data_IF_246259282510
#
_entry.id   IF_246259282510
#
_cell.length_a   1.000
_cell.length_b   1.000
_cell.length_c   1.000
_cell.angle_alpha   90.00
_cell.angle_beta   90.00
_cell.angle_gamma   90.00
#
_symmetry.space_group_name_H-M   'P 1'
#
loop_
_entity.id
_entity.type
_entity.pdbx_description
1 polymer ?
#
# COMPACT_ATOMS: atom_id res chain seq x y z
N UNK A 1 -3.63 -28.57 14.60
CA UNK A 1 -2.38 -29.19 14.61
C UNK A 1 -2.61 -29.72 13.18
N UNK A 2 -1.13 -30.06 12.69
CA UNK A 2 -1.22 -30.64 11.47
C UNK A 2 -0.07 -32.02 11.14
N UNK A 3 0.07 -32.70 10.45
CA UNK A 3 1.17 -34.16 10.64
C UNK A 3 1.31 -34.49 9.14
N UNK A 4 2.08 -35.10 9.06
CA UNK A 4 1.99 -35.75 7.74
C UNK A 4 2.75 -37.15 8.12
N UNK A 5 2.14 -38.50 7.25
CA UNK A 5 2.31 -39.08 7.54
C UNK A 5 3.91 -39.71 7.21
N UNK A 6 4.50 -40.75 7.77
CA UNK A 6 5.94 -41.02 8.18
C UNK A 6 5.93 -42.06 6.85
N UNK A 7 4.95 -42.69 6.31
CA UNK A 7 5.31 -43.69 4.91
C UNK A 7 4.49 -42.66 3.39
N UNK A 8 4.97 -42.84 2.65
CA UNK A 8 4.97 -42.53 1.29
C UNK A 8 4.53 -43.61 0.61
N UNK A 9 3.23 -43.61 -0.51
CA UNK A 9 2.58 -44.43 -0.76
C UNK A 9 4.08 -44.90 -2.11
N UNK A 10 4.85 -44.68 -2.12
CA UNK A 10 5.39 -45.05 -3.37
C UNK A 10 7.24 -44.92 -2.75
N UNK A 11 8.04 -45.73 -2.78
CA UNK A 11 9.71 -45.20 -2.74
C UNK A 11 9.89 -44.68 -3.71
N UNK A 12 11.06 -44.09 -3.70
CA UNK A 12 11.47 -42.68 -4.63
C UNK A 12 11.65 -43.56 -6.09
N UNK A 13 11.99 -44.45 -5.69
CA UNK A 13 12.73 -45.17 -7.03
C UNK A 13 11.52 -45.60 -7.58
N UNK A 14 10.16 -46.64 -7.26
CA UNK A 14 8.77 -46.77 -7.49
C UNK A 14 8.06 -45.84 -8.24
N UNK A 15 8.86 -44.21 -7.37
CA UNK A 15 7.46 -43.17 -8.25
C UNK A 15 8.51 -43.04 -9.52
N UNK A 16 9.59 -43.11 -9.54
CA UNK A 16 10.45 -42.46 -10.85
C UNK A 16 10.02 -43.70 -12.41
N UNK A 17 9.92 -44.95 -11.57
CA UNK A 17 8.70 -46.06 -12.86
C UNK A 17 8.13 -45.98 -13.09
N UNK A 18 7.14 -45.59 -12.18
CA UNK A 18 5.59 -45.88 -12.25
C UNK A 18 4.86 -44.70 -12.75
N UNK A 19 5.79 -43.32 -13.17
CA UNK A 19 5.48 -41.64 -13.77
C UNK A 19 4.18 -41.50 -12.43
N UNK A 20 5.01 -41.36 -11.07
CA UNK A 20 4.06 -41.37 -10.09
C UNK A 20 4.96 -39.82 -9.32
N UNK A 21 4.09 -39.65 -8.28
CA UNK A 21 4.93 -38.25 -7.55
C UNK A 21 5.15 -38.71 -6.22
N UNK A 22 6.61 -38.53 -6.02
CA UNK A 22 6.95 -38.88 -4.48
C UNK A 22 6.49 -37.84 -3.42
N UNK A 23 5.42 -38.81 -2.53
CA UNK A 23 4.42 -37.33 -1.67
C UNK A 23 3.89 -38.44 -0.52
N UNK A 24 3.62 -37.66 0.14
CA UNK A 24 2.90 -38.21 1.35
C UNK A 24 1.90 -37.32 1.97
N UNK A 25 1.00 -38.62 2.87
CA UNK A 25 -0.33 -37.35 3.22
C UNK A 25 -0.73 -36.42 4.16
N UNK A 26 -1.24 -35.31 4.02
CA UNK A 26 -1.25 -33.67 5.01
C UNK A 26 -2.39 -34.47 5.65
N UNK A 27 -2.90 -34.36 6.74
CA UNK A 27 -3.67 -34.62 7.91
C UNK A 27 -4.04 -33.39 8.52
N UNK A 28 -5.09 -33.06 8.65
CA UNK A 28 -5.30 -31.34 9.87
C UNK A 28 -6.00 -31.92 10.60
N UNK A 29 -6.00 -31.64 11.77
CA UNK A 29 -7.22 -32.05 13.24
C UNK A 29 -8.09 -30.64 13.33
N UNK A 30 -9.21 -30.44 12.60
CA UNK A 30 -9.90 -29.43 12.95
C UNK A 30 -10.86 -29.65 14.07
N UNK A 31 -11.30 -28.87 14.60
CA UNK A 31 -12.73 -28.99 15.61
C UNK A 31 -13.15 -27.71 15.08
N UNK A 32 -14.75 -28.38 14.85
CA UNK A 32 -15.70 -27.23 15.45
C UNK A 32 -16.62 -26.95 16.32
N UNK A 33 -16.55 -25.14 16.36
CA UNK A 33 -17.32 -25.43 17.54
C UNK A 33 -18.10 -24.40 17.24
N UNK A 34 -19.73 -25.36 17.64
CA UNK A 34 -20.85 -24.72 17.50
C UNK A 34 -21.17 -23.52 18.61
N UNK A 35 -21.28 -22.35 18.34
CA UNK A 35 -21.33 -21.20 18.97
C UNK A 35 -22.85 -20.98 20.26
N UNK A 36 -23.74 -21.74 19.55
CA UNK A 36 -24.88 -21.68 19.95
C UNK A 36 -25.06 -22.99 20.92
N UNK A 37 -24.98 -24.21 20.84
CA UNK A 37 -25.26 -24.61 21.59
C UNK A 37 -23.93 -25.46 22.52
N UNK A 38 -22.55 -24.71 22.46
CA UNK A 38 -20.85 -25.18 22.63
C UNK A 38 -20.92 -26.38 22.55
N UNK A 39 -21.19 -26.98 21.25
CA UNK A 39 -20.86 -28.53 21.09
C UNK A 39 -19.74 -28.27 20.63
N UNK A 40 -18.07 -29.02 20.93
CA UNK A 40 -17.31 -29.37 20.47
C UNK A 40 -16.70 -30.71 19.65
N UNK A 41 -16.81 -30.30 18.85
CA UNK A 41 -17.00 -31.96 17.56
C UNK A 41 -14.98 -32.01 16.76
N UNK A 42 -14.54 -32.37 17.01
CA UNK A 42 -12.91 -32.76 16.94
C UNK A 42 -13.03 -33.74 15.59
N UNK A 43 -11.96 -33.45 14.28
CA UNK A 43 -12.09 -34.45 13.65
C UNK A 43 -10.71 -34.36 12.90
N UNK A 44 -9.85 -35.78 11.99
CA UNK A 44 -9.22 -35.62 11.85
C UNK A 44 -9.73 -35.66 10.06
N UNK A 45 -9.12 -35.13 9.51
CA UNK A 45 -9.29 -34.52 7.99
C UNK A 45 -8.17 -34.74 6.87
N UNK A 46 -8.29 -35.63 5.55
CA UNK A 46 -7.51 -35.45 4.76
C UNK A 46 -7.39 -34.41 3.97
N UNK A 47 -6.17 -33.61 4.00
CA UNK A 47 -6.15 -32.37 3.01
C UNK A 47 -5.43 -32.62 1.25
N UNK A 48 -5.01 -33.86 1.46
CA UNK A 48 -4.34 -34.14 0.25
C UNK A 48 -2.86 -34.85 0.32
N UNK A 49 -2.32 -35.07 -0.95
CA UNK A 49 -0.84 -35.60 -1.17
C UNK A 49 0.22 -34.17 -1.35
N UNK A 50 1.17 -34.33 -0.47
CA UNK A 50 1.83 -33.18 -0.12
C UNK A 50 3.21 -33.76 -0.67
N UNK A 51 3.98 -33.36 -1.60
CA UNK A 51 5.15 -34.01 -2.58
C UNK A 51 6.58 -33.43 -1.56
N UNK A 52 7.00 -34.66 -1.04
CA UNK A 52 8.61 -34.59 -0.47
C UNK A 52 9.73 -33.77 -1.57
N UNK A 53 10.32 -33.45 -0.40
CA UNK A 53 12.10 -33.65 -0.95
C UNK A 53 12.85 -34.57 -0.75
N UNK A 54 13.68 -34.56 -1.48
CA UNK A 54 14.82 -35.81 -1.68
C UNK A 54 16.01 -35.07 -1.02
N UNK A 55 16.78 -36.43 -0.52
CA UNK A 55 18.13 -36.16 0.00
C UNK A 55 18.78 -34.80 -0.96
N UNK A 56 18.66 -34.92 -1.93
CA UNK A 56 19.66 -34.41 -3.05
C UNK A 56 19.29 -32.91 -3.43
N UNK A 57 17.82 -32.83 -2.31
CA UNK A 57 17.01 -31.32 -2.85
C UNK A 57 16.18 -31.23 -3.98
N UNK A 58 15.40 -32.55 -4.69
CA UNK A 58 14.74 -32.12 -5.96
C UNK A 58 13.25 -32.94 -5.44
N UNK A 59 12.50 -32.89 -6.21
CA UNK A 59 10.98 -33.24 -5.96
C UNK A 59 10.80 -34.35 -7.50
N UNK A 60 10.68 -35.53 -7.02
CA UNK A 60 9.61 -36.43 -8.22
C UNK A 60 8.41 -36.10 -8.51
N UNK A 61 8.09 -35.42 -9.28
CA UNK A 61 6.42 -35.27 -9.90
C UNK A 61 6.40 -35.90 -10.83
N UNK A 62 5.12 -36.97 -11.18
CA UNK A 62 5.09 -37.52 -12.42
C UNK A 62 5.93 -38.42 -12.96
N UNK A 63 7.00 -39.04 -12.44
CA UNK A 63 8.05 -39.57 -12.61
C UNK A 63 9.55 -38.64 -12.75
N UNK A 64 9.55 -37.77 -12.61
CA UNK A 64 10.31 -36.38 -13.12
C UNK A 64 11.21 -36.05 -12.02
N UNK A 65 12.27 -35.87 -11.74
CA UNK A 65 13.17 -35.40 -10.93
C UNK A 65 13.01 -33.80 -11.43
N UNK A 66 12.61 -33.07 -10.25
CA UNK A 66 12.72 -31.31 -10.54
C UNK A 66 13.05 -30.94 -9.25
N UNK A 67 13.79 -29.82 -10.16
CA UNK A 67 14.43 -28.64 -8.60
C UNK A 67 13.42 -27.17 -8.65
N UNK A 68 13.43 -26.98 -7.85
CA UNK A 68 13.01 -25.51 -7.65
C UNK A 68 13.97 -24.54 -7.39
N UNK A 69 13.87 -23.40 -9.32
CA UNK A 69 14.23 -22.75 -9.30
C UNK A 69 14.34 -21.36 -8.89
N UNK A 70 15.28 -20.79 -8.26
CA UNK A 70 15.10 -19.12 -7.59
C UNK A 70 15.13 -18.23 -8.73
N UNK A 71 13.87 -17.97 -8.93
CA UNK A 71 13.58 -16.17 -9.71
C UNK A 71 13.62 -15.19 -8.95
N UNK A 72 14.34 -14.22 -9.75
CA UNK A 72 14.47 -12.96 -9.26
C UNK A 72 12.99 -11.97 -9.86
N UNK A 73 12.83 -11.47 -8.98
CA UNK A 73 11.35 -10.65 -8.82
C UNK A 73 11.47 -9.42 -8.47
N UNK A 74 10.56 -8.06 -8.93
CA UNK A 74 10.87 -6.53 -8.72
C UNK A 74 10.17 -6.68 -6.92
N UNK A 75 11.13 -5.86 -6.23
CA UNK A 75 10.47 -6.09 -5.02
C UNK A 75 9.73 -4.99 -4.52
N UNK A 76 8.68 -5.47 -3.38
CA UNK A 76 7.20 -4.54 -3.26
C UNK A 76 8.22 -3.10 -3.20
N UNK A 77 7.29 -2.24 -3.66
CA UNK A 77 7.39 -0.66 -3.61
C UNK A 77 6.45 -0.01 -4.37
N UNK A 78 6.44 1.55 -4.82
CA UNK A 78 6.12 2.16 -5.83
C UNK A 78 7.36 2.64 -6.70
N UNK A 79 6.75 2.42 -8.11
CA UNK A 79 7.67 2.61 -9.48
C UNK A 79 7.12 3.61 -10.12
N UNK A 80 7.76 4.84 -10.52
CA UNK A 80 7.35 5.83 -11.74
C UNK A 80 8.39 5.14 -12.89
N UNK A 81 7.52 5.55 -14.30
CA UNK A 81 8.07 5.44 -15.21
C UNK A 81 7.52 6.21 -16.06
N UNK A 82 8.35 7.08 -17.55
CA UNK A 82 7.93 8.05 -18.04
C UNK A 82 8.12 7.95 -19.44
N UNK A 83 7.40 7.69 -20.32
CA UNK A 83 7.64 7.33 -21.64
C UNK A 83 7.08 8.54 -22.57
N UNK A 84 7.87 8.89 -23.86
CA UNK A 84 7.45 9.76 -24.72
C UNK A 84 6.37 9.11 -26.04
N UNK A 85 5.32 9.83 -26.34
CA UNK A 85 4.96 8.67 -27.10
C UNK A 85 5.32 9.92 -28.43
N UNK A 86 6.07 9.21 -29.41
CA UNK A 86 6.04 9.92 -30.68
C UNK A 86 5.41 10.50 -31.94
N UNK A 87 3.77 9.98 -31.61
CA UNK A 87 3.12 9.86 -32.52
C UNK A 87 2.14 11.16 -31.97
N UNK A 88 2.31 11.51 -30.83
CA UNK A 88 0.94 12.85 -29.77
C UNK A 88 2.50 13.88 -29.46
N UNK A 89 3.67 13.74 -29.66
CA UNK A 89 4.53 14.51 -29.16
C UNK A 89 4.95 14.61 -27.72
N UNK A 90 3.84 13.87 -27.06
CA UNK A 90 3.86 14.53 -25.27
C UNK A 90 4.36 13.27 -24.47
N UNK A 91 4.90 13.51 -23.33
CA UNK A 91 5.11 12.55 -22.27
C UNK A 91 3.71 11.76 -21.34
N UNK A 92 4.16 10.76 -21.17
CA UNK A 92 3.01 10.20 -20.70
C UNK A 92 3.71 9.68 -19.69
N UNK A 93 3.01 9.37 -18.44
CA UNK A 93 3.12 9.11 -17.37
C UNK A 93 2.55 7.65 -16.51
N UNK A 94 3.70 7.41 -15.89
CA UNK A 94 2.67 5.77 -14.97
C UNK A 94 3.57 5.48 -13.86
N UNK A 95 2.96 4.60 -13.39
CA UNK A 95 3.20 4.19 -11.66
C UNK A 95 2.94 2.77 -11.63
N UNK A 96 3.45 1.88 -10.88
CA UNK A 96 3.11 0.51 -10.44
C UNK A 96 3.21 0.80 -9.24
N UNK A 97 2.10 0.33 -8.27
CA UNK A 97 1.79 0.16 -6.82
C UNK A 97 2.21 -1.57 -6.87
N UNK A 98 3.17 -2.10 -6.13
CA UNK A 98 3.41 -3.12 -6.03
C UNK A 98 3.45 -3.95 -4.93
N UNK A 99 2.82 -4.87 -4.27
CA UNK A 99 2.49 -5.44 -2.68
C UNK A 99 3.50 -6.98 -2.97
N UNK A 100 3.76 -7.06 -2.06
CA UNK A 100 4.56 -8.57 -1.55
C UNK A 100 3.44 -9.52 -2.12
N UNK A 101 2.30 -9.47 -1.88
CA UNK A 101 1.40 -10.01 -1.65
C UNK A 101 -0.03 -9.09 -1.92
N UNK A 102 -1.03 -9.14 -3.02
CA UNK A 102 -2.32 -8.58 -2.51
C UNK A 102 -2.59 -7.75 -4.34
N UNK A 103 -3.88 -6.98 -4.74
CA UNK A 103 -3.83 -6.19 -5.59
C UNK A 103 -3.16 -5.03 -5.87
N UNK A 104 -2.30 -5.12 -7.57
CA UNK A 104 -2.01 -3.81 -7.88
C UNK A 104 -2.56 -2.56 -7.98
N UNK A 105 -1.97 -1.76 -7.94
CA UNK A 105 -2.84 -0.22 -8.62
C UNK A 105 -1.38 0.09 -9.15
N UNK A 106 -2.12 0.42 -10.91
CA UNK A 106 -1.24 1.21 -11.86
C UNK A 106 -2.21 2.26 -12.41
N UNK A 107 -1.15 3.24 -12.15
CA UNK A 107 -1.79 4.29 -12.74
C UNK A 107 -1.13 5.11 -14.09
N UNK A 108 -1.51 5.32 -14.96
CA UNK A 108 -1.19 6.08 -16.09
C UNK A 108 -1.90 7.09 -16.65
N UNK A 109 -1.42 8.14 -17.45
CA UNK A 109 -2.33 9.22 -17.84
C UNK A 109 -1.70 9.10 -19.08
N UNK A 110 -3.03 9.83 -20.06
CA UNK A 110 -3.18 10.03 -21.51
C UNK A 110 -2.18 11.00 -21.98
N UNK A 111 -2.64 11.00 -23.49
CA UNK A 111 -2.33 12.01 -24.18
C UNK A 111 -3.21 13.46 -24.03
N UNK A 112 -4.33 13.41 -23.67
CA UNK A 112 -5.55 13.93 -23.46
C UNK A 112 -5.50 14.52 -21.96
N UNK A 113 -4.28 14.23 -21.40
CA UNK A 113 -3.87 14.91 -19.38
C UNK A 113 -5.06 14.19 -18.51
N UNK A 114 -5.78 13.02 -19.33
CA UNK A 114 -6.52 12.28 -17.93
C UNK A 114 -5.93 11.30 -16.90
N UNK A 115 -5.84 11.49 -16.14
CA UNK A 115 -5.45 10.60 -15.26
C UNK A 115 -6.34 9.21 -14.57
N UNK A 116 -6.16 7.83 -15.07
CA UNK A 116 -6.65 6.94 -15.02
C UNK A 116 -5.68 5.82 -14.02
N UNK A 117 -6.35 5.06 -13.33
CA UNK A 117 -5.83 3.51 -12.75
C UNK A 117 -6.83 2.39 -12.77
N UNK A 118 -5.92 1.63 -13.08
CA UNK A 118 -6.28 -0.34 -12.86
C UNK A 118 -5.58 -0.46 -11.56
N UNK A 119 -6.79 -0.95 -11.14
CA UNK A 119 -7.40 -2.19 -10.03
C UNK A 119 -7.30 -3.45 -10.57
N UNK A 120 -6.02 -4.29 -9.80
CA UNK A 120 -5.52 -5.71 -10.28
C UNK A 120 -5.60 -6.06 -11.22
N UNK A 121 -5.16 -5.32 -12.18
CA UNK A 121 -4.75 -5.70 -13.96
C UNK A 121 -6.44 -5.47 -14.68
N UNK A 122 -7.12 -4.68 -13.94
CA UNK A 122 -8.79 -4.39 -14.66
C UNK A 122 -8.40 -3.53 -16.14
N UNK A 123 -9.74 -3.39 -16.46
CA UNK A 123 -9.60 -2.06 -17.64
C UNK A 123 -9.84 -1.11 -16.31
N UNK A 124 -8.75 0.44 -17.16
CA UNK A 124 -8.81 1.80 -16.74
C UNK A 124 -10.17 2.19 -16.83
N UNK A 125 -10.38 3.18 -15.27
CA UNK A 125 -11.00 3.74 -14.71
C UNK A 125 -10.56 5.10 -15.02
N UNK A 126 -11.13 6.21 -14.45
CA UNK A 126 -10.82 7.27 -13.82
C UNK A 126 -10.13 7.63 -12.65
N UNK A 127 -8.86 8.53 -12.12
CA UNK A 127 -8.42 8.08 -10.33
C UNK A 127 -9.20 9.11 -9.80
N UNK A 128 -10.45 10.05 -10.11
CA UNK A 128 -11.35 10.19 -9.67
C UNK A 128 -11.88 9.37 -9.31
N UNK A 129 -12.57 8.45 -9.56
CA UNK A 129 -13.36 7.09 -9.31
C UNK A 129 -12.77 6.89 -7.71
N UNK A 130 -11.57 6.52 -8.17
CA UNK A 130 -10.41 5.67 -7.03
C UNK A 130 -10.72 6.59 -5.78
N UNK A 131 -10.66 7.69 -5.98
CA UNK A 131 -10.44 8.85 -5.29
C UNK A 131 -11.91 8.77 -4.10
N UNK A 132 -13.04 8.57 -4.80
CA UNK A 132 -14.03 8.88 -4.40
C UNK A 132 -13.93 7.40 -3.66
N UNK A 133 -13.99 6.67 -3.52
CA UNK A 133 -14.09 5.11 -3.40
C UNK A 133 -13.21 5.28 -2.29
N UNK A 134 -12.22 5.71 -1.52
CA UNK A 134 -11.00 5.72 -0.49
C UNK A 134 -11.77 6.71 0.36
N UNK A 135 -12.96 7.63 0.02
CA UNK A 135 -13.45 8.70 0.97
C UNK A 135 -13.44 10.13 0.69
N UNK A 136 -12.52 10.20 -0.90
CA UNK A 136 -12.64 12.02 -1.38
C UNK A 136 -14.13 11.95 -2.10
N UNK A 137 -15.46 12.16 -1.57
CA UNK A 137 -15.96 12.07 -1.86
C UNK A 137 -16.70 13.00 -3.18
N UNK A 138 -16.23 14.26 -2.82
CA UNK A 138 -17.04 15.47 -3.69
C UNK A 138 -15.64 16.32 -4.53
N UNK A 139 -15.97 16.53 -5.84
CA UNK A 139 -15.50 17.33 -6.30
C UNK A 139 -14.65 18.31 -5.80
N UNK A 140 -15.24 18.84 -4.83
CA UNK A 140 -14.42 19.87 -4.10
C UNK A 140 -13.32 19.47 -2.80
N UNK A 141 -13.55 18.37 -2.39
CA UNK A 141 -12.62 17.52 -1.12
C UNK A 141 -11.75 17.24 -2.08
N UNK A 142 -11.65 16.59 -3.35
CA UNK A 142 -10.61 16.35 -4.68
C UNK A 142 -9.61 18.03 -4.60
N UNK A 143 -10.43 18.63 -5.09
CA UNK A 143 -9.88 19.88 -5.38
C UNK A 143 -9.14 20.91 -3.91
N UNK A 144 -9.73 20.35 -3.34
CA UNK A 144 -8.77 21.20 -1.91
C UNK A 144 -7.70 20.54 -1.51
N UNK A 145 -8.00 18.97 -2.14
CA UNK A 145 -6.94 18.71 -1.76
C UNK A 145 -5.65 18.21 -2.24
N UNK A 146 -5.69 17.74 -3.93
CA UNK A 146 -4.27 18.41 -4.91
C UNK A 146 -4.17 20.16 -5.27
N UNK A 147 -5.27 20.60 -4.60
CA UNK A 147 -4.67 22.25 -5.64
C UNK A 147 -5.55 22.40 -6.69
N UNK A 148 -4.80 23.09 -7.48
CA UNK A 148 -5.37 23.89 -9.11
C UNK A 148 -4.42 23.27 -9.70
N UNK A 149 -4.56 21.78 -9.80
CA UNK A 149 -4.16 20.62 -10.83
C UNK A 149 -4.70 20.14 -11.64
N UNK A 150 -4.73 20.55 -13.13
CA UNK A 150 -5.40 20.57 -14.51
C UNK A 150 -5.50 19.47 -14.97
N UNK A 151 -4.74 18.22 -15.05
CA UNK A 151 -4.82 16.85 -14.87
C UNK A 151 -6.00 16.33 -14.54
N UNK A 152 -5.98 16.63 -12.59
CA UNK A 152 -7.17 16.27 -11.79
C UNK A 152 -8.30 16.92 -12.59
N UNK A 153 -8.53 17.95 -12.74
CA UNK A 153 -9.59 18.82 -13.14
C UNK A 153 -9.94 18.54 -14.37
N UNK A 154 -8.99 18.10 -15.60
CA UNK A 154 -9.62 17.62 -16.74
C UNK A 154 -10.10 16.17 -16.61
N UNK A 155 -9.45 15.03 -15.68
CA UNK A 155 -9.84 13.82 -14.95
C UNK A 155 -11.03 13.63 -14.20
N UNK A 156 -11.79 15.21 -13.56
CA UNK A 156 -13.21 15.28 -12.78
C UNK A 156 -14.37 15.49 -13.73
N UNK A 157 -13.80 16.27 -14.96
CA UNK A 157 -15.00 16.82 -16.04
C UNK A 157 -15.34 15.77 -16.70
N UNK A 158 -13.92 14.51 -17.12
CA UNK A 158 -14.42 13.30 -17.97
C UNK A 158 -14.97 12.21 -16.71
N UNK A 159 -15.02 12.27 -15.92
CA UNK A 159 -15.81 11.09 -14.79
C UNK A 159 -17.35 11.39 -14.38
N UNK A 160 -18.16 10.58 -15.02
CA UNK A 160 -19.34 10.26 -14.59
C UNK A 160 -20.09 9.96 -13.54
N UNK A 161 -19.16 9.80 -12.55
CA UNK A 161 -19.42 9.02 -11.14
C UNK A 161 -19.06 10.02 -10.19
N UNK A 162 -20.29 10.15 -9.29
CA UNK A 162 -20.01 11.75 -8.51
C UNK A 162 -20.62 11.27 -6.77
N UNK A 163 -20.43 9.69 -6.69
CA UNK A 163 -20.83 9.45 -5.32
C UNK A 163 -19.84 8.78 -5.00
N UNK A 164 -19.50 8.30 -3.45
CA UNK A 164 -18.42 6.98 -3.30
C UNK A 164 -18.80 5.63 -3.35
N UNK A 165 -20.55 5.50 -3.42
CA UNK A 165 -21.08 4.69 -3.70
C UNK A 165 -20.96 4.08 -5.11
N UNK A 166 -21.38 4.84 -5.81
CA UNK A 166 -21.32 4.86 -7.48
C UNK A 166 -20.38 4.18 -7.78
N UNK A 167 -18.82 4.79 -6.96
CA UNK A 167 -17.35 4.30 -7.51
C UNK A 167 -16.90 3.01 -6.64
N UNK A 168 -17.60 2.85 -5.32
CA UNK A 168 -17.11 1.01 -5.05
C UNK A 168 -18.00 0.54 -6.08
N UNK A 169 -19.48 0.79 -6.73
CA UNK A 169 -20.25 0.18 -7.53
C UNK A 169 -19.15 -0.27 -8.69
N UNK A 170 -18.44 0.68 -9.22
CA UNK A 170 -18.20 0.71 -10.95
C UNK A 170 -17.05 -0.08 -10.56
N UNK A 171 -16.15 0.17 -9.64
CA UNK A 171 -14.78 -0.74 -9.30
C UNK A 171 -15.16 -2.24 -9.28
N UNK A 172 -16.25 -2.90 -8.14
CA UNK A 172 -16.72 -3.69 -8.43
C UNK A 172 -16.82 -4.39 -9.63
N UNK A 173 -17.75 -4.09 -10.41
CA UNK A 173 -18.21 -4.00 -11.98
C UNK A 173 -16.92 -4.57 -12.92
N UNK A 174 -15.80 -3.71 -12.80
CA UNK A 174 -14.63 -3.80 -12.99
C UNK A 174 -13.87 -5.31 -12.43
N UNK A 175 -13.65 -5.50 -11.56
CA UNK A 175 -13.23 -6.56 -10.82
C UNK A 175 -13.59 -8.09 -10.94
N UNK A 176 -15.03 -8.06 -10.97
CA UNK A 176 -16.01 -9.16 -11.07
C UNK A 176 -17.27 -8.73 -12.12
N UNK A 177 -16.82 -8.71 -13.71
CA UNK A 177 -18.33 -8.50 -14.73
C UNK A 177 -18.95 -9.77 -14.71
N UNK A 178 -20.09 -9.62 -14.80
CA UNK A 178 -21.74 -10.17 -14.68
C UNK A 178 -22.41 -10.48 -13.36
N UNK A 179 -21.47 -10.44 -12.17
CA UNK A 179 -22.42 -10.02 -10.93
C UNK A 179 -23.22 -8.72 -10.49
N UNK A 180 -24.14 -8.18 -10.38
CA UNK A 180 -25.17 -7.62 -9.82
C UNK A 180 -24.24 -7.06 -8.00
N UNK A 181 -23.38 -5.79 -7.93
CA UNK A 181 -23.00 -5.53 -6.85
C UNK A 181 -24.08 -4.98 -5.86
N UNK A 182 -23.90 -5.02 -4.58
CA UNK A 182 -24.63 -4.10 -3.56
C UNK A 182 -23.73 -3.68 -2.91
N UNK A 183 -23.92 -2.03 -2.49
CA UNK A 183 -22.79 -1.43 -2.10
C UNK A 183 -22.32 -2.29 -0.93
N UNK A 184 -22.43 -2.90 -0.08
CA UNK A 184 -21.81 -3.62 1.18
C UNK A 184 -20.75 -4.59 0.40
N UNK A 185 -21.33 -5.32 -0.08
CA UNK A 185 -20.53 -6.02 -1.43
C UNK A 185 -19.51 -5.34 -2.03
N UNK A 186 -19.61 -4.18 -2.28
CA UNK A 186 -18.23 -3.29 -3.12
C UNK A 186 -17.63 -3.05 -1.78
N UNK A 187 -17.87 -2.77 -1.15
CA UNK A 187 -17.18 -1.92 0.24
C UNK A 187 -16.44 -3.35 0.49
N UNK A 188 -16.55 -3.96 1.29
CA UNK A 188 -16.14 -5.37 1.66
C UNK A 188 -15.20 -5.95 0.63
N UNK A 189 -15.42 -6.19 -0.62
CA UNK A 189 -14.71 -6.56 -1.34
C UNK A 189 -13.26 -5.28 -1.61
N UNK A 190 -13.33 -4.76 -2.11
CA UNK A 190 -12.74 -3.34 -2.12
C UNK A 190 -11.92 -2.92 -0.64
N UNK A 191 -12.30 -3.12 0.56
CA UNK A 191 -11.77 -2.78 1.89
C UNK A 191 -10.80 -4.35 2.17
N UNK A 192 -11.28 -5.77 1.66
CA UNK A 192 -10.87 -6.68 1.40
C UNK A 192 -9.28 -6.66 0.18
N UNK A 193 -9.49 -5.71 -0.58
CA UNK A 193 -8.31 -6.15 -1.71
C UNK A 193 -6.69 -5.40 -0.89
N UNK A 194 -7.09 -4.28 -0.32
CA UNK A 194 -6.38 -3.06 -0.03
C UNK A 194 -5.95 -3.13 1.32
N UNK A 195 -6.80 -3.20 2.19
CA UNK A 195 -6.73 -2.91 3.92
C UNK A 195 -7.16 -4.32 4.88
N UNK A 196 -7.19 -5.49 4.34
CA UNK A 196 -6.96 -6.30 4.90
C UNK A 196 -5.38 -7.55 4.79
N UNK A 197 -4.64 -7.21 6.18
CA UNK A 197 -3.58 -7.79 6.72
C UNK A 197 -3.74 -9.19 5.82
N UNK A 198 -4.47 -10.30 6.08
CA UNK A 198 -4.66 -11.66 5.22
C UNK A 198 -4.56 -11.44 3.89
N UNK A 199 -5.05 -10.69 3.13
CA UNK A 199 -4.49 -10.37 1.48
C UNK A 199 -4.08 -9.58 1.00
N UNK A 200 -3.43 -8.37 2.09
CA UNK A 200 -2.74 -7.39 1.35
C UNK A 200 -0.98 -6.98 2.32
N UNK A 201 0.01 -7.76 1.68
CA UNK A 201 1.00 -7.11 1.95
C UNK A 201 2.29 -6.54 1.66
N UNK A 202 2.64 -5.10 1.94
CA UNK A 202 3.82 -4.90 1.22
C UNK A 202 5.19 -5.25 1.71
N UNK A 203 5.13 -6.19 2.81
CA UNK A 203 6.45 -6.39 3.55
C UNK A 203 7.04 -5.54 4.56
N UNK A 204 8.17 -5.88 5.08
CA UNK A 204 9.05 -4.30 5.84
C UNK A 204 9.76 -3.24 4.63
N UNK A 205 10.27 -4.28 3.90
CA UNK A 205 10.90 -4.14 2.26
C UNK A 205 10.11 -2.90 1.60
N UNK A 206 8.80 -3.45 1.53
CA UNK A 206 7.58 -2.16 0.35
C UNK A 206 7.72 -1.12 1.43
N UNK A 207 7.12 -1.19 3.21
CA UNK A 207 6.85 -0.04 3.51
C UNK A 207 7.89 0.69 3.73
N UNK A 208 9.58 0.15 4.04
CA UNK A 208 10.17 1.12 4.01
C UNK A 208 10.43 2.13 2.74
N UNK A 209 10.50 0.99 1.06
CA UNK A 209 10.52 1.96 0.20
C UNK A 209 9.59 2.97 -0.30
N UNK A 210 8.49 3.00 0.46
CA UNK A 210 6.90 3.81 0.79
C UNK A 210 7.39 4.77 1.05
N UNK A 211 7.82 4.71 2.63
CA UNK A 211 8.14 5.75 3.76
C UNK A 211 8.91 6.80 2.53
N UNK A 212 10.45 5.91 2.31
CA UNK A 212 11.54 6.58 1.68
C UNK A 212 11.20 7.76 0.15
N UNK A 213 10.24 7.06 -0.36
CA UNK A 213 9.78 7.90 -2.15
C UNK A 213 8.53 8.76 -1.52
N UNK A 214 7.88 8.31 -0.58
CA UNK A 214 6.69 9.23 -0.40
C UNK A 214 6.33 10.37 0.88
N UNK A 215 7.47 9.91 1.82
CA UNK A 215 7.39 11.07 3.04
C UNK A 215 7.66 12.42 2.39
N UNK A 216 6.99 13.37 3.39
CA UNK A 216 7.12 14.35 2.39
C UNK A 216 8.53 15.13 2.79
N UNK A 217 9.46 15.22 4.19
CA UNK A 217 10.64 15.10 4.13
C UNK A 217 11.70 15.54 3.09
N UNK A 218 11.49 13.85 2.57
CA UNK A 218 12.68 14.01 1.32
C UNK A 218 11.80 14.61 0.18
N UNK A 219 10.80 15.00 -0.13
CA UNK A 219 9.86 15.47 -1.20
C UNK A 219 9.99 16.81 -1.42
N UNK A 220 10.10 17.67 0.10
CA UNK A 220 10.42 18.87 -0.07
C UNK A 220 11.69 19.71 0.57
N UNK A 221 12.13 18.95 0.98
CA UNK A 221 14.19 19.27 1.12
C UNK A 221 14.35 20.46 -0.31
N UNK A 222 15.39 21.06 -0.22
CA UNK A 222 16.22 22.03 -1.20
C UNK A 222 14.66 22.50 -1.90
N UNK A 223 13.63 22.66 -1.98
CA UNK A 223 12.41 23.27 -2.07
C UNK A 223 12.29 24.39 -1.62
N UNK A 224 11.86 25.65 -2.37
CA UNK A 224 10.96 26.59 -1.79
C UNK A 224 9.98 26.77 -1.46
N UNK A 225 9.76 27.22 -0.04
CA UNK A 225 7.89 27.41 0.32
C UNK A 225 7.34 28.61 0.15
N UNK A 226 6.23 28.16 -0.52
CA UNK A 226 5.15 29.03 -1.44
C UNK A 226 4.70 29.74 -0.23
N UNK A 227 4.28 29.35 0.91
CA UNK A 227 3.67 29.54 2.61
C UNK A 227 4.34 29.24 3.69
N UNK A 228 4.32 30.26 4.70
CA UNK A 228 4.57 30.50 5.60
C UNK A 228 4.44 28.72 6.50
N UNK A 229 5.12 27.96 6.82
CA UNK A 229 4.74 26.70 7.49
C UNK A 229 5.07 27.23 9.16
N UNK A 230 3.85 26.92 9.69
CA UNK A 230 3.70 26.90 11.15
C UNK A 230 3.73 25.19 11.94
N UNK A 231 4.09 25.67 13.08
CA UNK A 231 3.86 24.39 13.67
C UNK A 231 1.98 24.17 14.44
N UNK A 232 1.11 23.43 14.34
CA UNK A 232 0.04 24.08 14.52
C UNK A 232 -0.09 23.48 15.94
N UNK A 233 0.77 23.19 17.04
CA UNK A 233 0.55 22.55 18.21
C UNK A 233 1.22 23.74 19.09
N UNK A 234 2.63 24.07 18.77
CA UNK A 234 3.26 25.08 19.33
C UNK A 234 3.01 26.85 18.80
N UNK A 235 2.95 26.56 17.51
CA UNK A 235 2.60 28.05 16.72
C UNK A 235 4.24 28.42 16.24
N UNK A 236 5.24 27.68 16.46
CA UNK A 236 6.90 27.89 15.87
C UNK A 236 6.46 27.72 14.07
N UNK A 237 7.00 29.20 13.92
CA UNK A 237 7.44 29.02 12.46
C UNK A 237 8.31 28.37 11.81
N UNK A 238 8.35 27.06 10.97
CA UNK A 238 9.59 26.13 10.59
C UNK A 238 10.16 26.98 9.41
N UNK A 239 9.20 27.33 8.47
CA UNK A 239 9.91 28.30 7.55
C UNK A 239 9.26 29.34 7.31
N UNK A 240 9.40 30.20 6.41
CA UNK A 240 8.68 31.83 5.92
C UNK A 240 8.85 31.23 4.43
N UNK A 241 7.16 31.61 3.98
CA UNK A 241 7.28 32.10 2.46
C UNK A 241 8.23 32.64 1.92
N UNK A 242 8.82 31.49 0.35
CA UNK A 242 9.92 32.19 0.08
C UNK A 242 11.20 31.80 0.23
N UNK A 243 11.38 31.07 1.68
CA UNK A 243 12.59 30.55 2.36
C UNK A 243 12.68 29.35 1.45
N UNK A 244 13.73 28.92 1.55
CA UNK A 244 14.37 27.18 1.43
C UNK A 244 14.21 26.35 2.53
N UNK A 245 13.67 25.26 2.10
CA UNK A 245 13.39 24.69 2.92
C UNK A 245 14.91 23.39 3.48
N UNK A 246 15.55 23.83 4.09
CA UNK A 246 16.44 22.85 4.69
C UNK A 246 16.15 21.43 4.79
N UNK A 247 16.93 20.19 5.32
CA UNK A 247 16.83 18.62 5.41
C UNK A 247 15.96 19.13 6.53
N UNK A 248 16.88 19.79 7.97
CA UNK A 248 16.50 19.09 9.34
C UNK A 248 15.18 20.30 9.67
N UNK A 249 14.43 21.40 8.55
CA UNK A 249 14.13 21.60 8.58
C UNK A 249 12.63 21.29 7.60
N UNK A 250 12.82 19.68 6.80
CA UNK A 250 12.16 19.14 6.07
C UNK A 250 11.57 18.03 7.16
N UNK A 251 12.36 17.54 7.86
CA UNK A 251 12.02 16.58 8.64
C UNK A 251 11.19 17.61 9.97
N UNK A 252 11.82 18.35 10.69
CA UNK A 252 10.80 19.03 11.42
C UNK A 252 9.36 19.57 11.03
N UNK A 253 9.27 19.78 10.09
CA UNK A 253 7.68 19.54 9.28
C UNK A 253 6.97 18.11 9.56
N UNK A 254 7.79 17.24 8.29
CA UNK A 254 7.09 15.84 8.56
C UNK A 254 6.93 15.49 10.13
N UNK A 255 7.35 15.47 11.47
CA UNK A 255 7.19 15.07 12.42
C UNK A 255 6.54 15.96 13.35
N UNK A 256 6.31 16.87 12.85
CA UNK A 256 5.26 17.72 13.32
C UNK A 256 3.46 17.33 12.73
N UNK A 257 3.84 16.18 11.93
CA UNK A 257 2.48 15.96 11.70
C UNK A 257 1.76 16.59 10.54
N UNK A 258 2.78 17.59 9.40
CA UNK A 258 2.55 18.39 8.50
C UNK A 258 2.63 17.41 7.14
N UNK A 259 1.40 17.20 6.85
CA UNK A 259 1.51 16.21 5.62
C UNK A 259 1.40 16.61 4.41
N UNK A 260 1.04 18.17 4.36
CA UNK A 260 0.71 19.19 2.99
C UNK A 260 1.64 20.26 2.78
N UNK A 261 2.34 20.78 2.17
CA UNK A 261 3.37 21.44 1.69
C UNK A 261 3.15 22.18 0.24
N UNK A 262 3.03 23.49 -0.26
CA UNK A 262 3.10 24.18 -1.16
C UNK A 262 4.37 24.70 -1.18
N UNK A 263 5.13 24.56 -2.71
CA UNK A 263 6.30 24.78 -2.56
C UNK A 263 6.47 25.63 -3.87
N UNK A 264 7.02 26.67 -4.15
CA UNK A 264 7.31 26.79 -5.65
C UNK A 264 8.42 26.46 -6.26
N UNK A 265 8.04 26.27 -7.36
CA UNK A 265 9.23 25.31 -8.51
C UNK A 265 8.89 26.15 -9.89
N UNK A 266 9.87 26.52 -10.26
CA UNK A 266 9.84 27.58 -11.60
C UNK A 266 8.33 28.66 -11.30
N UNK A 267 7.77 29.36 -12.22
CA UNK A 267 6.74 30.06 -11.81
C UNK A 267 5.08 29.29 -11.33
N UNK A 268 5.14 28.55 -10.52
CA UNK A 268 4.11 27.43 -10.23
C UNK A 268 4.54 27.62 -8.95
N UNK A 269 3.05 27.50 -7.90
CA UNK A 269 3.00 26.36 -7.16
C UNK A 269 2.39 25.14 -7.17
N UNK A 270 3.23 24.18 -6.77
CA UNK A 270 2.79 22.64 -6.42
C UNK A 270 2.57 21.86 -5.26
N UNK A 271 1.69 22.00 -5.19
CA UNK A 271 1.32 20.34 -3.70
C UNK A 271 2.08 19.83 -3.36
N UNK A 272 2.58 19.64 -2.58
CA UNK A 272 3.73 18.27 -2.24
C UNK A 272 2.53 17.70 -1.09
N UNK A 273 2.22 16.33 -1.41
CA UNK A 273 1.64 15.63 -0.18
C UNK A 273 2.34 14.46 0.20
N UNK A 274 2.63 14.35 1.26
CA UNK A 274 3.29 13.10 2.08
C UNK A 274 2.41 12.02 2.36
N UNK A 275 3.13 10.52 2.57
CA UNK A 275 2.54 9.36 3.27
C UNK A 275 1.92 9.32 4.96
N UNK A 276 1.58 10.86 5.41
CA UNK A 276 1.39 10.75 6.98
C UNK A 276 2.16 9.92 7.89
N UNK A 277 3.58 9.27 7.60
CA UNK A 277 4.55 9.01 8.27
C UNK A 277 5.45 10.04 8.90
N UNK A 278 5.75 9.48 10.13
CA UNK A 278 6.46 10.36 11.27
C UNK A 278 7.61 9.49 11.91
N UNK A 279 8.87 10.00 12.09
CA UNK A 279 9.57 8.96 13.27
C UNK A 279 9.51 9.39 14.66
N UNK A 280 8.72 7.88 15.40
CA UNK A 280 8.42 8.12 16.36
C UNK A 280 9.10 8.27 17.80
N UNK A 281 10.96 8.02 17.25
CA UNK A 281 11.97 8.98 18.12
C UNK A 281 11.94 10.20 18.28
N UNK A 282 11.86 10.74 16.78
CA UNK A 282 11.51 12.26 17.16
C UNK A 282 10.49 13.05 17.70
N UNK A 283 9.32 12.69 17.49
CA UNK A 283 7.72 13.03 18.06
C UNK A 283 7.76 12.44 19.39
N UNK A 284 8.70 11.11 20.00
CA UNK A 284 8.39 11.28 21.49
C UNK A 284 9.85 10.99 21.85
N UNK A 285 10.71 11.76 22.14
CA UNK A 285 12.06 11.75 22.35
C UNK A 285 12.65 11.55 24.11
N UNK A 286 11.44 11.84 24.58
CA UNK A 286 11.61 11.62 26.16
C UNK A 286 11.20 9.77 26.72
N UNK A 287 10.44 9.38 25.77
CA UNK A 287 9.57 7.75 25.58
C UNK A 287 11.02 6.56 25.85
N UNK A 288 11.21 5.83 26.18
CA UNK A 288 12.47 4.79 26.30
C UNK A 288 11.35 3.99 25.11
N UNK A 289 11.79 3.73 23.60
CA UNK A 289 11.19 2.87 22.66
C UNK A 289 11.81 2.27 22.35
N UNK A 290 13.23 1.96 23.04
CA UNK A 290 14.43 0.74 22.76
C UNK A 290 13.88 -0.64 22.59
N UNK A 291 12.84 -1.32 23.54
CA UNK A 291 12.50 -2.35 23.40
C UNK A 291 11.21 -3.10 22.55
N UNK A 292 11.10 -1.59 21.50
CA UNK A 292 10.07 -2.26 20.42
C UNK A 292 10.68 -2.27 19.22
N UNK A 293 12.09 -1.64 18.94
CA UNK A 293 12.68 -2.11 18.09
C UNK A 293 12.44 -1.29 16.36
N UNK A 294 11.86 -0.26 16.77
CA UNK A 294 11.13 0.68 15.38
C UNK A 294 12.00 1.26 14.36
N UNK A 295 12.26 0.68 13.56
CA UNK A 295 13.09 0.84 11.80
C UNK A 295 12.49 1.83 11.36
N UNK A 296 11.31 1.89 11.09
CA UNK A 296 10.50 2.54 9.94
C UNK A 296 9.67 3.46 10.52
N UNK A 297 9.27 4.62 9.69
CA UNK A 297 8.03 5.99 10.24
C UNK A 297 6.85 4.90 10.31
N UNK A 298 6.08 5.51 11.60
CA UNK A 298 4.77 5.38 11.80
C UNK A 298 3.78 6.58 11.75
N UNK A 299 2.53 5.98 11.50
CA UNK A 299 1.63 6.50 11.21
C UNK A 299 1.11 7.47 12.11
N UNK A 300 0.91 8.72 11.85
CA UNK A 300 1.13 10.13 12.56
C UNK A 300 -0.83 10.10 13.26
N UNK A 301 -1.13 10.10 12.61
CA UNK A 301 -2.34 10.07 13.16
C UNK A 301 -3.10 8.99 14.35
N UNK A 302 -2.28 7.98 14.27
CA UNK A 302 -2.46 6.65 14.95
C UNK A 302 -1.80 6.74 16.31
N UNK A 303 -0.16 7.42 15.89
CA UNK A 303 0.13 7.86 17.34
C UNK A 303 -0.38 9.06 17.78
N UNK A 304 -1.23 10.10 17.29
CA UNK A 304 -1.14 10.91 17.81
C UNK A 304 -2.65 10.58 18.66
N UNK A 305 -3.72 9.88 18.57
CA UNK A 305 -4.79 9.38 18.74
C UNK A 305 -3.89 8.43 19.89
N UNK A 306 -3.01 7.96 20.02
CA UNK A 306 -2.30 6.99 20.96
C UNK A 306 -2.10 7.92 21.87
N UNK A 307 -1.09 9.19 21.75
CA UNK A 307 -0.67 10.76 22.86
C UNK A 307 -2.00 10.98 23.29
N UNK A 308 -3.04 11.22 22.60
CA UNK A 308 -3.75 11.88 23.09
C UNK A 308 -5.15 11.04 23.96
N UNK A 309 -5.07 9.93 23.90
CA UNK A 309 -5.98 8.85 24.72
C UNK A 309 -5.26 7.81 25.79
N UNK A 310 -4.13 7.93 25.97
CA UNK A 310 -3.45 6.74 26.86
C UNK A 310 -2.58 8.14 27.82
N UNK A 311 -2.64 7.51 29.03
CA UNK A 311 -2.05 7.91 30.14
C UNK A 311 -0.31 7.98 30.06
N UNK A 312 0.78 8.64 30.22
CA UNK A 312 2.45 8.42 30.32
C UNK A 312 2.67 7.17 30.62
N UNK A 313 2.32 6.35 32.20
CA UNK A 313 2.74 5.45 32.33
C UNK A 313 1.91 3.79 30.98
N UNK A 314 1.21 4.09 30.72
CA UNK A 314 0.61 3.26 30.07
C UNK A 314 1.07 3.39 28.25
N UNK A 315 1.66 4.33 27.96
CA UNK A 315 2.25 4.35 26.49
C UNK A 315 2.52 3.30 25.64
N UNK A 316 4.03 3.45 26.39
CA UNK A 316 4.47 2.22 25.87
C UNK A 316 3.98 0.71 25.83
N UNK A 317 3.24 0.84 26.66
CA UNK A 317 2.43 -0.94 26.47
C UNK A 317 1.49 -0.77 25.19
N UNK A 318 0.43 0.49 25.17
CA UNK A 318 -0.47 0.80 24.16
C UNK A 318 0.31 0.91 22.84
N UNK A 319 1.35 1.73 22.23
CA UNK A 319 2.06 1.81 21.89
C UNK A 319 2.35 -0.09 20.79
N UNK A 320 3.22 -0.63 22.33
CA UNK A 320 3.27 -2.04 21.88
C UNK A 320 1.99 -3.00 21.24
N UNK A 321 0.54 -3.05 22.31
CA UNK A 321 -0.23 -3.81 21.17
C UNK A 321 -0.76 -3.01 19.99
N UNK A 322 -0.49 -1.78 19.88
CA UNK A 322 -1.23 -0.88 18.52
C UNK A 322 -0.21 -0.96 17.72
N UNK A 323 1.21 -1.99 17.02
CA UNK A 323 2.20 -1.58 16.85
C UNK A 323 1.71 -1.95 15.20
N UNK A 324 0.70 -2.89 14.87
CA UNK A 324 0.77 -3.23 13.90
C UNK A 324 -0.27 -2.26 12.71
N UNK A 325 -1.10 -1.18 13.83
CA UNK A 325 -1.75 0.03 13.42
C UNK A 325 -0.94 1.32 13.39
N UNK A 326 0.43 1.62 14.09
CA UNK A 326 1.54 2.24 13.49
C UNK A 326 2.22 1.91 12.10
N UNK A 327 2.62 0.44 12.38
CA UNK A 327 3.62 0.13 10.81
C UNK A 327 2.74 -1.21 10.31
N UNK A 328 1.84 0.10 9.38
CA UNK A 328 0.63 -1.11 8.72
C UNK A 328 1.50 -2.13 7.56
N UNK A 329 1.47 -3.66 7.45
CA UNK A 329 1.23 -3.74 6.47
C UNK A 329 0.79 -3.85 5.38
N UNK A 330 -0.46 -2.96 4.88
CA UNK A 330 -1.10 -2.79 3.92
C UNK A 330 -0.87 -1.81 3.38
N UNK A 331 -1.31 -1.18 2.07
CA UNK A 331 -1.35 -0.11 1.90
C UNK A 331 -2.38 1.00 2.91
N UNK A 332 -2.26 2.37 2.67
CA UNK A 332 -3.18 3.25 3.56
C UNK A 332 -3.33 4.21 2.15
N UNK A 333 -4.81 4.83 3.43
CA UNK A 333 -5.55 6.13 1.95
C UNK A 333 -4.09 7.24 2.03
N UNK A 334 -3.48 7.31 2.65
CA UNK A 334 -2.57 8.34 2.24
C UNK A 334 -1.05 7.68 1.78
N UNK A 335 -1.10 6.87 1.78
CA UNK A 335 -0.05 6.42 0.67
C UNK A 335 -0.28 6.36 -0.98
N UNK A 336 -1.60 6.00 -0.68
CA UNK A 336 -2.44 6.29 -2.55
C UNK A 336 -2.63 7.70 -3.13
N UNK A 337 -3.00 8.99 -1.81
CA UNK A 337 -3.06 9.91 -1.90
C UNK A 337 -1.61 11.08 -2.59
N UNK A 338 -0.52 9.80 -1.98
CA UNK A 338 0.73 10.51 -1.99
C UNK A 338 1.40 10.04 -3.11
N UNK A 339 0.96 8.99 -3.17
CA UNK A 339 1.65 8.13 -4.55
C UNK A 339 0.90 8.57 -6.29
N UNK A 340 -0.16 8.89 -6.18
CA UNK A 340 -0.61 10.09 -6.91
C UNK A 340 -0.26 11.63 -7.19
N UNK A 341 0.02 12.18 -6.09
CA UNK A 341 0.46 13.33 -6.16
C UNK A 341 1.91 12.96 -6.66
N UNK A 342 2.86 11.60 -6.58
CA UNK A 342 3.62 11.84 -6.93
C UNK A 342 4.14 12.27 -8.06
N UNK A 343 2.83 11.14 -8.97
CA UNK A 343 3.12 11.33 -10.31
C UNK A 343 2.88 12.67 -10.78
N UNK A 344 1.97 13.16 -10.61
CA UNK A 344 1.25 14.96 -10.57
C UNK A 344 2.26 15.32 -10.77
N UNK A 345 3.75 15.56 -9.57
CA UNK A 345 4.73 16.17 -9.38
C UNK A 345 5.43 15.73 -10.48
N UNK A 346 5.69 14.62 -10.71
CA UNK A 346 6.62 13.76 -11.79
C UNK A 346 6.28 14.21 -13.17
N UNK A 347 5.11 14.76 -13.45
CA UNK A 347 4.56 15.72 -14.98
C UNK A 347 4.86 16.90 -15.02
N UNK A 348 5.29 17.29 -13.51
CA UNK A 348 5.93 19.14 -13.54
C UNK A 348 7.32 18.43 -13.18
N UNK A 349 8.17 17.64 -13.65
CA UNK A 349 9.61 17.64 -13.97
C UNK A 349 10.26 17.51 -12.21
N UNK A 350 9.41 17.39 -11.17
CA UNK A 350 9.73 17.79 -10.05
C UNK A 350 10.60 16.57 -9.28
N UNK A 351 10.01 15.56 -9.56
CA UNK A 351 10.27 13.55 -8.96
C UNK A 351 11.15 13.48 -9.81
N UNK A 352 11.74 11.84 -9.74
CA UNK A 352 12.31 11.63 -10.34
C UNK A 352 12.26 9.97 -11.10
N UNK A 353 11.29 9.57 -12.10
CA UNK A 353 11.37 7.97 -12.63
C UNK A 353 12.51 7.18 -12.13
N UNK A 354 11.86 5.96 -12.09
CA UNK A 354 12.71 5.04 -11.42
C UNK A 354 13.42 4.33 -12.83
N UNK A 355 12.39 4.42 -14.25
CA UNK A 355 12.88 3.69 -15.60
C UNK A 355 12.83 5.06 -16.30
#
# INVERSE_FOLDING_TARGET
DYYMEDKTKYTLEEAKERDATYSTRLHVKARLINRETGEIKEQEIYLGDFPLMTESGTFVINGAERVVVSQLVRSPGCYYADEFDTKTGKRTYTSTIMPLRGAWLEYETDGNDIFYVRVDRTRKIPVTTLLRAIGLVTDDQIRALFGEEAMIEATIQKDPIKTGEEALIEIYKKLRPGELPTVDAARNLFSGLFFDNRRYDLAKVGRFKFNQKLGLAERIKNQVSATTIVDNETGEVFVNAGEKISEEVAEAIQNAGINIVDIKYLDRTIRIIGNGTVNIHKVLPNVDLSSLHFKENVNYEVLKNIIDNTEESQLVSTIKQRYEELVPKTITTEDILASINYLLNLSHGLNKSDD
#
